data_IF_020663029710
#
_entry.id   IF_020663029710
#
_cell.length_a   1.000
_cell.length_b   1.000
_cell.length_c   1.000
_cell.angle_alpha   90.00
_cell.angle_beta   90.00
_cell.angle_gamma   90.00
#
_symmetry.space_group_name_H-M   'P 1'
#
loop_
_entity.id
_entity.type
_entity.pdbx_description
1 polymer ?
#
# COMPACT_ATOMS: atom_id res chain seq x y z
N UNK A 1 -38.58 57.16 -49.92
CA UNK A 1 -37.31 56.18 -49.30
C UNK A 1 -38.46 55.07 -48.81
N UNK A 2 -37.88 54.06 -49.40
CA UNK A 2 -38.69 52.80 -48.63
C UNK A 2 -39.02 52.24 -47.30
N UNK A 3 -39.94 52.46 -46.72
CA UNK A 3 -40.50 51.60 -45.87
C UNK A 3 -40.15 50.10 -45.63
N UNK A 4 -38.93 49.89 -44.96
CA UNK A 4 -39.01 48.24 -44.68
C UNK A 4 -39.76 47.39 -43.71
N UNK A 5 -40.89 46.81 -44.29
CA UNK A 5 -41.50 45.88 -43.71
C UNK A 5 -40.57 44.92 -42.96
N UNK A 6 -39.89 44.83 -42.08
CA UNK A 6 -39.40 43.26 -41.44
C UNK A 6 -40.59 42.44 -41.23
N UNK A 7 -40.46 41.09 -42.75
CA UNK A 7 -41.64 40.45 -42.23
C UNK A 7 -40.88 39.26 -40.93
N UNK A 8 -41.81 39.51 -39.71
CA UNK A 8 -41.87 38.24 -38.74
C UNK A 8 -41.44 36.92 -39.33
N UNK A 9 -40.29 36.42 -39.27
CA UNK A 9 -40.40 34.69 -40.24
C UNK A 9 -41.54 33.80 -39.29
N UNK A 10 -41.66 32.98 -40.30
CA UNK A 10 -43.01 32.25 -39.89
C UNK A 10 -42.57 31.21 -39.70
N UNK A 11 -42.36 30.68 -38.12
CA UNK A 11 -42.23 28.97 -37.67
C UNK A 11 -43.17 28.56 -37.77
N UNK A 12 -43.13 26.95 -38.25
CA UNK A 12 -43.52 26.11 -38.47
C UNK A 12 -44.09 25.71 -37.18
N UNK A 13 -45.13 24.97 -36.59
CA UNK A 13 -45.67 24.40 -35.22
C UNK A 13 -44.47 22.99 -35.34
N UNK A 14 -44.03 22.15 -36.42
CA UNK A 14 -43.56 21.40 -36.28
C UNK A 14 -41.96 21.11 -35.33
N UNK A 15 -41.46 22.57 -35.89
CA UNK A 15 -40.42 22.91 -35.27
C UNK A 15 -40.33 23.21 -34.17
N UNK A 16 -41.41 24.02 -33.57
CA UNK A 16 -41.84 24.32 -32.01
C UNK A 16 -41.69 22.92 -31.34
N UNK A 17 -42.88 22.21 -31.80
CA UNK A 17 -42.82 21.16 -30.70
C UNK A 17 -41.38 19.90 -30.70
N UNK A 18 -40.63 20.36 -32.00
CA UNK A 18 -38.81 19.28 -31.98
C UNK A 18 -38.10 19.94 -30.90
N UNK A 19 -38.54 21.38 -30.79
CA UNK A 19 -37.68 22.70 -30.21
C UNK A 19 -38.07 21.82 -28.50
N UNK A 20 -39.35 22.44 -27.98
CA UNK A 20 -39.86 21.97 -26.76
C UNK A 20 -39.35 20.45 -26.32
N UNK A 21 -39.54 19.40 -27.13
CA UNK A 21 -39.05 17.78 -26.78
C UNK A 21 -37.73 17.97 -26.35
N UNK A 22 -36.63 19.05 -27.13
CA UNK A 22 -35.43 18.74 -27.11
C UNK A 22 -34.75 19.58 -26.01
N UNK A 23 -35.87 20.62 -25.69
CA UNK A 23 -35.58 21.14 -24.29
C UNK A 23 -36.05 20.54 -22.82
N UNK A 24 -37.50 19.75 -23.18
CA UNK A 24 -37.43 18.77 -21.92
C UNK A 24 -36.52 17.19 -22.03
N UNK A 25 -36.23 17.14 -22.64
CA UNK A 25 -35.02 16.36 -23.10
C UNK A 25 -33.91 16.31 -22.06
N UNK A 26 -33.39 17.70 -22.22
CA UNK A 26 -31.96 18.34 -22.01
C UNK A 26 -32.60 18.53 -19.84
N UNK A 27 -33.95 18.79 -19.74
CA UNK A 27 -34.01 19.53 -18.55
C UNK A 27 -33.80 17.64 -17.65
N UNK A 28 -34.30 16.79 -18.05
CA UNK A 28 -34.77 15.40 -17.59
C UNK A 28 -33.61 14.95 -17.22
N UNK A 29 -32.82 15.31 -18.85
CA UNK A 29 -30.68 14.58 -18.52
C UNK A 29 -30.33 15.40 -17.71
N UNK A 30 -30.28 16.43 -17.26
CA UNK A 30 -30.02 17.82 -15.98
C UNK A 30 -30.52 17.18 -14.94
N UNK A 31 -31.55 16.80 -14.58
CA UNK A 31 -32.30 16.31 -13.47
C UNK A 31 -31.49 14.69 -13.07
N UNK A 32 -31.46 14.20 -13.45
CA UNK A 32 -30.68 12.92 -13.76
C UNK A 32 -29.27 12.98 -13.74
N UNK A 33 -28.86 13.69 -14.27
CA UNK A 33 -27.31 14.19 -13.95
C UNK A 33 -27.21 14.59 -12.36
N UNK A 34 -27.63 15.54 -12.19
CA UNK A 34 -27.91 16.29 -10.71
C UNK A 34 -28.00 15.00 -10.00
N UNK A 35 -29.14 13.91 -9.81
CA UNK A 35 -29.47 13.02 -9.14
C UNK A 35 -28.33 11.78 -8.77
N UNK A 36 -27.55 11.35 -9.97
CA UNK A 36 -26.25 10.42 -10.27
C UNK A 36 -25.22 11.94 -9.40
N UNK A 37 -24.95 12.97 -9.32
CA UNK A 37 -24.16 13.81 -8.24
C UNK A 37 -24.00 13.52 -7.16
N UNK A 38 -25.83 13.55 -6.72
CA UNK A 38 -26.04 13.81 -5.49
C UNK A 38 -26.05 12.49 -4.40
N UNK A 39 -26.20 11.04 -5.37
CA UNK A 39 -25.94 9.94 -4.81
C UNK A 39 -24.86 9.72 -5.18
N UNK A 40 -24.05 10.06 -5.91
CA UNK A 40 -22.07 9.94 -6.09
C UNK A 40 -21.42 10.31 -4.65
N UNK A 41 -21.86 11.63 -4.40
CA UNK A 41 -21.50 12.89 -3.58
C UNK A 41 -22.00 11.83 -1.80
N UNK A 42 -23.01 11.63 -1.74
CA UNK A 42 -23.56 10.60 -0.73
C UNK A 42 -22.41 9.20 -0.15
N UNK A 43 -22.11 8.50 -1.43
CA UNK A 43 -21.59 7.30 -2.03
C UNK A 43 -20.63 7.69 -1.21
N UNK A 44 -19.44 8.49 -1.49
CA UNK A 44 -17.75 9.03 -1.28
C UNK A 44 -18.23 9.76 0.09
N UNK A 45 -19.28 9.93 0.99
CA UNK A 45 -18.75 10.33 2.15
C UNK A 45 -19.23 9.30 3.18
N UNK A 46 -20.46 8.33 2.72
CA UNK A 46 -20.13 7.01 3.14
C UNK A 46 -19.02 6.14 3.24
N UNK A 47 -18.39 5.56 1.68
CA UNK A 47 -17.17 5.19 1.68
C UNK A 47 -15.75 5.86 3.11
N UNK A 48 -15.58 6.77 2.48
CA UNK A 48 -14.57 8.08 3.64
C UNK A 48 -15.00 7.19 4.80
N UNK A 49 -16.17 7.39 5.28
CA UNK A 49 -16.93 6.74 6.86
C UNK A 49 -16.51 5.22 7.36
N UNK A 50 -16.41 4.57 6.05
CA UNK A 50 -15.95 3.20 6.43
C UNK A 50 -15.22 2.69 6.54
N UNK A 51 -13.84 3.72 5.40
CA UNK A 51 -12.52 3.48 5.56
C UNK A 51 -11.59 3.42 6.81
N UNK A 52 -12.79 4.66 7.22
CA UNK A 52 -11.75 5.38 8.95
C UNK A 52 -12.39 4.34 10.13
N UNK A 53 -13.53 3.74 9.47
CA UNK A 53 -14.27 2.56 10.60
C UNK A 53 -13.24 2.05 10.43
N UNK A 54 -12.71 1.03 9.58
CA UNK A 54 -12.06 0.05 9.50
C UNK A 54 -10.80 -0.01 9.75
N UNK A 55 -10.02 1.46 9.15
CA UNK A 55 -9.09 2.01 10.11
C UNK A 55 -8.94 1.63 11.53
N UNK A 56 -10.38 2.24 12.16
CA UNK A 56 -10.18 1.83 13.67
C UNK A 56 -10.07 1.00 14.07
N UNK A 57 -10.80 -0.04 13.60
CA UNK A 57 -11.25 -1.34 14.00
C UNK A 57 -10.18 -2.31 13.95
N UNK A 58 -9.14 -2.21 12.91
CA UNK A 58 -7.59 -2.66 12.61
C UNK A 58 -6.44 -2.22 13.37
N UNK A 59 -6.51 -0.66 14.21
CA UNK A 59 -5.89 -0.54 15.05
C UNK A 59 -6.31 -0.84 16.64
N UNK A 60 -7.15 -1.13 16.93
CA UNK A 60 -8.11 -2.04 18.03
C UNK A 60 -7.74 -2.68 18.16
N UNK A 61 -7.84 -3.46 17.51
CA UNK A 61 -7.25 -5.44 17.09
C UNK A 61 -5.69 -5.26 17.76
N UNK A 62 -4.78 -4.65 16.86
CA UNK A 62 -3.74 -4.86 17.13
C UNK A 62 -2.97 -4.42 18.74
N UNK A 63 -4.18 -3.15 19.72
CA UNK A 63 -3.59 -2.87 21.00
C UNK A 63 -4.43 -4.09 21.99
N UNK A 64 -5.20 -4.60 21.38
CA UNK A 64 -5.72 -5.75 21.95
C UNK A 64 -5.13 -6.88 22.05
N UNK A 65 -3.95 -7.31 21.84
CA UNK A 65 -2.91 -8.09 21.94
C UNK A 65 -2.49 -8.92 23.40
N UNK A 66 -2.25 -9.51 23.84
CA UNK A 66 -2.22 -10.22 24.69
C UNK A 66 -0.13 -9.57 24.92
N UNK A 67 0.65 -9.16 26.41
CA UNK A 67 1.20 -8.66 26.21
C UNK A 67 2.85 -9.38 26.10
N UNK A 68 2.39 -11.03 26.25
CA UNK A 68 3.58 -11.63 25.70
C UNK A 68 3.83 -11.96 24.11
N UNK A 69 2.71 -11.84 23.60
CA UNK A 69 2.22 -12.34 22.10
C UNK A 69 2.94 -11.19 21.43
N UNK A 70 2.83 -9.48 22.25
CA UNK A 70 3.05 -8.34 21.71
C UNK A 70 4.49 -8.28 21.96
N UNK A 71 4.98 -8.58 22.56
CA UNK A 71 6.32 -8.67 23.21
C UNK A 71 7.11 -9.44 21.96
N UNK A 72 6.92 -10.91 21.64
CA UNK A 72 7.31 -11.56 20.95
C UNK A 72 7.52 -10.75 19.96
N UNK A 73 5.95 -10.15 18.96
CA UNK A 73 6.37 -9.66 17.64
C UNK A 73 7.20 -8.15 17.46
N UNK A 74 7.23 -7.33 18.74
CA UNK A 74 8.34 -6.74 18.91
C UNK A 74 9.96 -7.42 18.94
N UNK A 75 10.15 -8.35 19.47
CA UNK A 75 11.31 -8.90 19.14
C UNK A 75 11.84 -9.48 17.78
N UNK A 76 10.82 -9.69 17.27
CA UNK A 76 10.65 -10.77 15.78
C UNK A 76 10.99 -9.36 15.08
N UNK A 77 10.82 -7.69 15.82
CA UNK A 77 10.53 -6.51 14.88
C UNK A 77 9.58 -6.50 13.67
N UNK A 78 8.43 -7.23 13.88
CA UNK A 78 6.98 -7.34 13.29
C UNK A 78 6.04 -5.95 14.29
N UNK A 79 6.38 -5.20 14.23
CA UNK A 79 5.90 -3.50 14.69
C UNK A 79 4.35 -3.59 14.24
N UNK A 80 4.42 -3.36 12.67
CA UNK A 80 2.91 -3.47 11.56
C UNK A 80 2.49 -4.58 10.82
N UNK A 81 1.29 -4.56 10.72
CA UNK A 81 0.87 -5.41 10.14
C UNK A 81 1.24 -5.33 8.11
N UNK A 82 1.59 -6.75 7.80
CA UNK A 82 2.19 -7.02 6.74
C UNK A 82 3.76 -6.80 6.40
N UNK A 83 4.14 -6.17 8.19
CA UNK A 83 6.29 -6.48 7.83
C UNK A 83 6.44 -7.76 7.53
N UNK A 84 7.82 -8.12 7.31
CA UNK A 84 8.39 -9.37 6.61
C UNK A 84 9.77 -9.19 7.44
N UNK A 85 10.22 -10.27 7.96
CA UNK A 85 11.76 -10.31 8.25
C UNK A 85 12.18 -11.67 7.99
N UNK A 86 13.50 -11.41 7.81
CA UNK A 86 13.58 -12.86 7.53
C UNK A 86 14.39 -13.47 9.01
N UNK A 87 14.48 -14.75 9.12
CA UNK A 87 14.81 -15.39 10.47
C UNK A 87 15.45 -16.71 10.54
N UNK A 88 16.84 -16.93 11.41
CA UNK A 88 17.49 -17.97 11.36
C UNK A 88 16.66 -19.04 12.55
N UNK A 89 16.57 -19.75 11.96
CA UNK A 89 15.51 -21.10 12.45
C UNK A 89 16.56 -21.91 13.43
N UNK A 90 15.88 -21.92 15.00
CA UNK A 90 16.63 -22.35 15.91
C UNK A 90 15.20 -22.83 16.59
N UNK A 91 15.74 -23.88 18.10
CA UNK A 91 14.08 -24.07 18.89
C UNK A 91 14.01 -23.25 19.97
N UNK A 92 14.64 -21.77 20.07
CA UNK A 92 13.97 -20.59 20.29
C UNK A 92 13.31 -20.08 19.67
N UNK A 93 13.52 -19.62 18.28
CA UNK A 93 12.75 -18.82 17.49
C UNK A 93 11.09 -19.69 16.68
N UNK A 94 11.68 -21.20 16.58
CA UNK A 94 10.38 -22.11 16.46
C UNK A 94 9.34 -21.77 17.61
N UNK A 95 9.88 -22.27 19.14
CA UNK A 95 9.24 -22.24 20.01
C UNK A 95 8.33 -20.14 20.53
N UNK A 96 8.75 -19.11 19.57
CA UNK A 96 8.50 -17.64 19.82
C UNK A 96 7.50 -18.25 18.17
N UNK A 97 7.72 -18.69 17.07
CA UNK A 97 6.49 -18.18 16.18
C UNK A 97 5.58 -19.36 16.37
N UNK A 98 5.81 -20.60 17.16
CA UNK A 98 4.11 -21.34 17.62
C UNK A 98 3.35 -20.66 18.41
N UNK A 99 4.35 -19.54 19.74
CA UNK A 99 3.08 -19.18 20.61
C UNK A 99 2.69 -17.50 19.61
N UNK A 100 3.20 -17.12 18.69
CA UNK A 100 2.41 -16.22 17.76
C UNK A 100 2.05 -16.67 16.26
N UNK A 101 1.46 -17.81 16.13
CA UNK A 101 0.99 -18.61 14.65
C UNK A 101 -0.17 -17.59 14.28
N UNK A 102 -1.45 -17.10 15.08
CA UNK A 102 -2.48 -17.05 14.71
C UNK A 102 -1.97 -16.14 13.98
N UNK A 103 -0.94 -15.24 14.06
CA UNK A 103 -1.15 -13.74 13.90
C UNK A 103 -0.01 -13.29 12.37
N UNK A 104 1.14 -14.39 12.40
CA UNK A 104 2.00 -14.92 11.22
C UNK A 104 1.81 -15.87 10.70
N UNK A 105 2.39 -15.24 9.60
CA UNK A 105 2.80 -16.75 8.64
C UNK A 105 3.82 -16.46 7.83
N UNK A 106 5.04 -17.83 8.18
CA UNK A 106 6.02 -18.11 8.09
C UNK A 106 5.67 -19.36 7.14
N UNK A 107 7.87 -19.88 6.32
CA UNK A 107 7.82 -19.92 5.96
C UNK A 107 9.08 -20.04 4.71
N UNK A 108 9.53 -20.74 4.15
CA UNK A 108 10.95 -21.33 3.53
C UNK A 108 10.90 -20.31 2.60
N UNK A 109 11.88 -19.10 2.21
CA UNK A 109 11.86 -18.31 1.14
C UNK A 109 12.35 -19.00 -0.06
N UNK A 110 12.51 -18.45 -1.37
CA UNK A 110 13.35 -19.24 -2.27
C UNK A 110 13.96 -17.91 -2.79
N UNK A 111 14.86 -18.10 -3.98
CA UNK A 111 16.06 -17.27 -3.95
C UNK A 111 15.19 -16.34 -4.97
N UNK A 112 14.45 -16.53 -5.74
CA UNK A 112 13.77 -15.37 -6.87
C UNK A 112 12.86 -14.35 -5.06
N UNK A 113 11.85 -14.95 -4.69
CA UNK A 113 11.65 -13.98 -3.34
C UNK A 113 12.54 -13.59 -2.80
N UNK A 114 13.51 -13.66 -2.13
CA UNK A 114 14.40 -12.92 -1.61
C UNK A 114 14.93 -12.11 -2.32
N UNK A 115 15.73 -12.23 -3.48
CA UNK A 115 16.01 -11.44 -4.39
C UNK A 115 14.89 -10.33 -4.49
N UNK A 116 14.18 -10.49 -5.37
CA UNK A 116 13.00 -9.43 -5.17
C UNK A 116 12.58 -8.83 -4.29
N UNK A 117 12.11 -8.98 -2.83
CA UNK A 117 12.11 -8.41 -1.99
C UNK A 117 13.26 -7.51 -1.32
N UNK A 118 14.44 -8.09 -1.68
CA UNK A 118 15.69 -6.62 -0.90
C UNK A 118 15.76 -5.72 -2.32
N UNK A 119 15.78 -6.13 -3.17
CA UNK A 119 16.17 -5.22 -5.00
C UNK A 119 14.60 -4.58 -4.68
N UNK A 120 13.32 -4.92 -4.38
CA UNK A 120 11.96 -3.80 -4.64
C UNK A 120 12.01 -3.03 -3.35
N UNK A 121 12.13 -3.66 -1.85
CA UNK A 121 11.58 -3.54 -0.68
C UNK A 121 12.96 -3.27 0.37
N UNK A 122 13.81 -3.76 0.10
CA UNK A 122 14.90 -3.50 0.94
C UNK A 122 15.35 -2.20 1.05
N UNK A 123 15.19 -1.67 2.12
CA UNK A 123 16.15 -0.81 2.86
C UNK A 123 17.09 -0.89 4.18
N UNK A 124 18.37 -0.65 3.70
CA UNK A 124 19.57 -0.58 4.79
C UNK A 124 19.64 0.13 6.08
N UNK A 125 19.56 0.19 7.20
CA UNK A 125 19.82 0.95 8.53
C UNK A 125 21.17 0.95 8.74
N UNK A 126 21.41 2.35 8.16
CA UNK A 126 22.73 2.98 8.23
C UNK A 126 22.87 4.16 9.22
N UNK A 127 23.49 4.39 10.52
CA UNK A 127 23.23 5.71 11.39
C UNK A 127 22.33 5.14 12.20
N UNK A 128 21.53 4.35 12.49
CA UNK A 128 20.08 4.30 12.92
C UNK A 128 19.38 5.32 12.24
N UNK A 129 19.46 5.18 10.66
CA UNK A 129 17.73 5.81 9.33
C UNK A 129 17.87 4.45 8.68
N UNK A 130 16.66 4.52 8.36
CA UNK A 130 16.38 3.73 7.12
C UNK A 130 16.88 4.56 5.81
N UNK A 131 17.47 3.47 5.08
CA UNK A 131 17.94 4.29 4.03
C UNK A 131 17.42 3.23 2.92
N UNK A 132 17.28 3.78 1.70
CA UNK A 132 16.82 2.76 0.01
C UNK A 132 18.59 2.40 -0.45
N UNK A 133 18.44 1.06 -0.75
CA UNK A 133 19.73 0.31 -1.35
C UNK A 133 19.41 0.30 -3.10
N UNK A 134 20.19 1.78 -2.72
CA UNK A 134 20.50 2.12 -4.20
C UNK A 134 21.75 1.48 -5.00
N UNK A 135 22.67 1.77 -4.22
CA UNK A 135 24.24 1.54 -4.47
C UNK A 135 24.80 1.19 -3.65
N UNK A 136 25.70 0.05 -3.88
CA UNK A 136 26.55 -1.06 -3.10
C UNK A 136 27.49 -0.07 -2.19
N UNK A 137 27.41 1.15 -2.30
CA UNK A 137 28.64 1.88 -1.50
C UNK A 137 27.86 1.66 -0.26
N UNK A 138 26.54 1.47 -0.04
CA UNK A 138 25.90 1.49 1.15
C UNK A 138 25.82 0.73 1.81
N UNK A 139 25.88 -0.40 1.34
CA UNK A 139 26.12 -2.10 1.43
C UNK A 139 27.33 -2.41 2.28
N UNK A 140 28.61 -1.67 1.37
CA UNK A 140 29.97 -2.01 1.75
C UNK A 140 30.48 -1.32 3.11
N UNK A 141 29.70 0.08 3.21
CA UNK A 141 30.01 0.76 4.15
C UNK A 141 29.02 0.30 5.09
N UNK A 142 28.17 -0.63 5.53
CA UNK A 142 27.64 -1.12 6.69
C UNK A 142 28.36 -2.62 7.01
N UNK A 143 28.86 -3.09 6.21
CA UNK A 143 29.15 -4.44 6.43
C UNK A 143 30.11 -5.01 5.21
N UNK A 144 31.36 -4.32 4.87
CA UNK A 144 32.62 -3.87 4.56
C UNK A 144 33.60 -5.17 5.21
N UNK A 145 33.61 -4.96 6.59
CA UNK A 145 33.96 -5.46 7.38
C UNK A 145 33.68 -7.39 7.56
N UNK A 146 32.74 -7.47 7.23
CA UNK A 146 31.98 -9.08 7.00
C UNK A 146 31.86 -9.51 6.03
N UNK A 147 32.98 -8.71 4.66
CA UNK A 147 33.44 -9.77 3.15
C UNK A 147 32.02 -9.21 2.01
N UNK A 148 30.91 -8.58 3.19
CA UNK A 148 29.82 -8.26 2.18
C UNK A 148 29.75 -6.91 1.49
N UNK A 149 30.23 -6.94 0.29
CA UNK A 149 30.32 -5.81 -0.38
C UNK A 149 29.29 -5.21 -1.27
N UNK A 150 28.22 -6.17 -1.79
CA UNK A 150 27.30 -5.68 -2.78
C UNK A 150 26.03 -6.48 -2.50
N UNK A 151 24.75 -6.18 -3.07
CA UNK A 151 23.64 -6.35 -2.99
C UNK A 151 23.70 -7.95 -3.10
N UNK A 152 24.40 -8.43 -4.09
CA UNK A 152 24.51 -10.13 -4.26
C UNK A 152 25.34 -10.92 -3.28
N UNK A 153 26.27 -10.36 -2.61
CA UNK A 153 26.88 -10.98 -1.42
C UNK A 153 25.63 -10.93 -0.19
N UNK A 154 24.96 -10.26 -0.28
CA UNK A 154 23.93 -9.73 0.77
C UNK A 154 22.50 -10.83 1.18
N UNK A 155 21.89 -10.51 -0.69
CA UNK A 155 21.40 -12.14 -0.93
C UNK A 155 21.17 -13.65 -0.66
N UNK A 156 22.72 -13.82 -0.83
CA UNK A 156 23.61 -15.03 -0.94
C UNK A 156 23.86 -15.33 0.53
N UNK A 157 24.13 -14.42 1.62
CA UNK A 157 24.29 -14.59 2.97
C UNK A 157 22.80 -14.78 3.61
N UNK A 158 21.99 -14.19 3.18
CA UNK A 158 20.99 -14.17 3.93
C UNK A 158 19.90 -15.43 3.10
N UNK A 159 20.54 -15.86 1.88
CA UNK A 159 19.62 -16.91 1.60
C UNK A 159 20.73 -18.40 1.96
N UNK A 160 21.52 -18.78 1.99
CA UNK A 160 22.61 -19.54 2.48
C UNK A 160 22.55 -20.00 4.07
N UNK A 161 22.16 -18.50 4.58
CA UNK A 161 22.13 -17.93 6.53
C UNK A 161 23.90 -18.31 6.66
N UNK A 162 25.10 -17.87 6.52
CA UNK A 162 25.91 -17.66 6.45
C UNK A 162 26.28 -17.33 7.69
N UNK A 163 28.18 -16.75 8.02
CA UNK A 163 28.53 -16.81 9.40
C UNK A 163 27.86 -15.67 10.06
N UNK A 164 27.73 -14.41 9.24
CA UNK A 164 27.29 -13.05 9.04
C UNK A 164 26.17 -12.48 8.83
N UNK A 165 25.15 -14.33 9.00
CA UNK A 165 23.62 -13.76 8.53
C UNK A 165 23.16 -12.55 9.88
N UNK A 166 23.35 -12.37 10.91
CA UNK A 166 22.98 -11.71 11.78
C UNK A 166 23.37 -10.33 12.00
N UNK A 167 24.11 -10.04 11.28
CA UNK A 167 24.94 -8.83 11.48
C UNK A 167 23.63 -8.27 9.90
N UNK A 168 23.86 -9.18 8.56
CA UNK A 168 23.15 -8.72 7.50
C UNK A 168 21.65 -8.19 7.21
N UNK A 169 21.25 -9.25 8.37
CA UNK A 169 19.47 -9.03 8.93
C UNK A 169 19.05 -8.19 9.62
N UNK A 170 20.29 -7.55 10.00
CA UNK A 170 19.93 -6.41 11.01
C UNK A 170 20.08 -5.09 10.71
N UNK A 171 20.97 -5.07 9.40
CA UNK A 171 21.40 -4.38 8.43
C UNK A 171 20.41 -4.21 7.74
N UNK A 172 19.17 -5.12 6.97
CA UNK A 172 18.43 -4.80 6.22
C UNK A 172 16.82 -4.49 7.45
N UNK A 173 16.71 -5.03 8.79
CA UNK A 173 16.16 -4.37 9.23
C UNK A 173 14.46 -5.24 9.66
N UNK A 174 13.05 -4.61 9.08
CA UNK A 174 11.96 -5.06 8.56
C UNK A 174 11.85 -4.40 7.10
N UNK A 175 11.34 -5.47 6.33
CA UNK A 175 11.10 -5.34 4.90
C UNK A 175 9.22 -4.96 4.77
N UNK A 176 8.93 -3.95 4.62
CA UNK A 176 7.87 -2.80 4.51
C UNK A 176 7.35 -3.04 2.69
#
# INVERSE_FOLDING_TARGET
>A
MAEETKAAAFIPESVLKKRKRSEEWALLKNQELKIKKDKNAENRKKIFKRAEQYGKEYKSSINEMDPKTRKILQLLRLRQIFNGVFLKVNKATMNMLHRVEPYVTYGYPNLKSVRELIYKRGYGKLNKQRIALTDNSIIEQALGNFGIICMEDLIHEIMTVGSHFKEANNFLGHLS
#
